data_IF_681684397952
#
_entry.id   IF_681684397952
#
_cell.length_a   1.000
_cell.length_b   1.000
_cell.length_c   1.000
_cell.angle_alpha   90.00
_cell.angle_beta   90.00
_cell.angle_gamma   90.00
#
_symmetry.space_group_name_H-M   'P 1'
#
loop_
_entity.id
_entity.type
_entity.pdbx_description
1 polymer ?
#
# COMPACT_ATOMS: atom_id res chain seq x y z
N UNK A 1 9.14 -11.20 -55.46
CA UNK A 1 8.70 -11.13 -54.72
C UNK A 1 8.95 -11.49 -53.09
N UNK A 2 9.65 -11.32 -52.61
CA UNK A 2 9.99 -12.42 -51.55
C UNK A 2 11.03 -11.06 -49.86
N UNK A 3 10.90 -9.42 -50.38
CA UNK A 3 11.80 -8.89 -49.79
C UNK A 3 10.99 -8.13 -49.04
N UNK A 4 9.68 -7.71 -49.04
CA UNK A 4 8.66 -6.99 -48.29
C UNK A 4 7.87 -7.78 -47.13
N UNK A 5 8.15 -9.01 -46.92
CA UNK A 5 7.78 -10.12 -45.54
C UNK A 5 8.55 -9.77 -44.32
N UNK A 6 10.38 -9.52 -44.75
CA UNK A 6 10.96 -9.32 -43.93
C UNK A 6 11.20 -8.24 -43.15
N UNK A 7 10.64 -7.11 -43.76
CA UNK A 7 10.06 -5.84 -43.09
C UNK A 7 9.09 -5.63 -42.23
N UNK A 8 7.87 -6.23 -42.76
CA UNK A 8 7.10 -6.24 -41.79
C UNK A 8 6.80 -6.65 -40.34
N UNK A 9 7.90 -8.05 -40.14
CA UNK A 9 8.10 -8.38 -38.90
C UNK A 9 8.63 -7.54 -38.25
N UNK A 10 10.09 -6.64 -38.40
CA UNK A 10 10.81 -5.78 -37.68
C UNK A 10 9.51 -4.34 -37.26
N UNK A 11 8.60 -3.90 -37.97
CA UNK A 11 7.34 -2.94 -37.62
C UNK A 11 6.57 -3.50 -36.38
N UNK A 12 6.31 -4.66 -36.24
CA UNK A 12 5.54 -4.96 -34.77
C UNK A 12 5.84 -5.26 -33.74
N UNK A 13 7.59 -5.23 -33.42
CA UNK A 13 8.42 -4.91 -32.74
C UNK A 13 8.65 -3.48 -31.64
N UNK A 14 8.32 -2.47 -32.63
CA UNK A 14 8.31 -1.28 -32.14
C UNK A 14 7.76 -0.79 -30.78
N UNK A 15 6.26 -1.72 -30.79
CA UNK A 15 6.04 -1.76 -29.60
C UNK A 15 5.89 -2.34 -28.42
N UNK A 16 6.41 -3.22 -28.52
CA UNK A 16 7.24 -3.70 -27.05
C UNK A 16 7.12 -2.68 -25.51
N UNK A 17 6.39 -2.83 -24.46
CA UNK A 17 6.78 -2.32 -23.70
C UNK A 17 8.09 -2.62 -22.70
N UNK A 18 8.69 -1.39 -22.68
CA UNK A 18 10.27 -1.61 -22.29
C UNK A 18 10.25 -0.50 -20.97
N UNK A 19 10.80 -1.38 -19.64
CA UNK A 19 11.42 -0.21 -18.59
C UNK A 19 11.74 0.80 -18.71
N UNK A 20 12.44 1.28 -19.67
CA UNK A 20 13.01 2.52 -20.28
C UNK A 20 11.06 3.42 -20.45
N UNK A 21 10.47 2.65 -21.71
CA UNK A 21 9.27 3.32 -21.58
C UNK A 21 8.71 3.47 -20.38
N UNK A 22 8.53 2.94 -19.42
CA UNK A 22 7.62 3.09 -18.06
C UNK A 22 8.60 4.52 -17.17
N UNK A 23 9.99 4.06 -17.23
CA UNK A 23 10.48 5.46 -16.65
C UNK A 23 10.37 6.83 -17.47
N UNK A 24 10.39 6.78 -18.98
CA UNK A 24 9.49 7.99 -19.74
C UNK A 24 8.35 8.37 -19.28
N UNK A 25 7.49 7.75 -19.09
CA UNK A 25 5.95 7.92 -18.81
C UNK A 25 5.82 8.60 -17.56
N UNK A 26 7.01 8.15 -16.81
CA UNK A 26 7.17 8.47 -15.40
C UNK A 26 7.95 9.93 -15.41
N UNK A 27 8.50 10.01 -15.97
CA UNK A 27 9.58 11.55 -16.00
C UNK A 27 8.29 12.43 -16.78
N UNK A 28 7.54 12.15 -17.55
CA UNK A 28 6.40 12.66 -18.19
C UNK A 28 5.60 13.46 -17.71
N UNK A 29 4.74 12.22 -16.38
CA UNK A 29 3.99 12.77 -15.33
C UNK A 29 2.71 11.82 -16.04
N UNK A 30 3.01 11.03 -16.94
CA UNK A 30 1.71 10.38 -17.29
C UNK A 30 1.90 9.20 -16.59
N UNK A 31 0.91 9.54 -15.62
CA UNK A 31 1.28 7.79 -14.72
C UNK A 31 0.40 6.83 -15.18
N UNK A 32 -0.85 7.04 -15.69
CA UNK A 32 -1.77 6.20 -16.31
C UNK A 32 -1.10 5.14 -17.24
N UNK A 33 -0.09 5.87 -18.30
CA UNK A 33 0.20 5.23 -19.59
C UNK A 33 1.45 4.24 -18.66
N UNK A 34 1.89 4.99 -17.56
CA UNK A 34 3.31 3.87 -17.11
C UNK A 34 2.45 2.90 -16.61
N UNK A 35 1.49 2.86 -15.74
CA UNK A 35 0.69 1.57 -15.52
C UNK A 35 0.88 0.69 -16.28
N UNK A 36 -0.16 0.97 -17.27
CA UNK A 36 -0.56 0.19 -18.46
C UNK A 36 0.57 -0.67 -19.09
N UNK A 37 1.66 0.50 -19.14
CA UNK A 37 3.18 -0.01 -20.02
C UNK A 37 3.72 -0.97 -18.63
N UNK A 38 4.02 -0.41 -17.33
CA UNK A 38 4.38 -2.09 -16.20
C UNK A 38 3.51 -3.29 -15.90
N UNK A 39 2.19 -2.50 -16.16
CA UNK A 39 1.24 -3.74 -16.03
C UNK A 39 1.80 -5.24 -16.90
N UNK A 40 1.83 -4.82 -17.78
CA UNK A 40 1.77 -5.60 -19.51
C UNK A 40 3.24 -6.23 -19.30
N UNK A 41 4.42 -5.66 -18.46
CA UNK A 41 5.93 -6.17 -18.51
C UNK A 41 5.61 -7.82 -17.78
N UNK A 42 5.04 -7.12 -16.41
CA UNK A 42 4.69 -7.92 -15.36
C UNK A 42 3.89 -9.05 -15.98
N UNK A 43 2.45 -8.78 -16.17
CA UNK A 43 1.69 -10.18 -16.73
C UNK A 43 2.42 -10.85 -17.47
N UNK A 44 3.11 -10.39 -18.74
CA UNK A 44 3.07 -11.20 -19.87
C UNK A 44 4.83 -12.28 -19.64
N UNK A 45 5.17 -11.60 -18.42
CA UNK A 45 6.08 -12.22 -17.95
C UNK A 45 7.58 -11.89 -18.82
N UNK A 46 7.64 -10.48 -19.36
CA UNK A 46 8.74 -9.99 -19.92
C UNK A 46 10.17 -9.50 -18.86
N UNK A 47 11.20 -10.24 -19.36
CA UNK A 47 12.41 -9.94 -18.62
C UNK A 47 13.05 -8.72 -17.56
N UNK A 48 12.49 -8.44 -16.69
CA UNK A 48 12.44 -7.81 -15.32
C UNK A 48 13.03 -7.95 -14.08
N UNK A 49 14.53 -8.04 -13.99
CA UNK A 49 15.00 -7.79 -13.01
C UNK A 49 14.10 -7.07 -11.39
N UNK A 50 14.27 -7.56 -10.19
CA UNK A 50 13.77 -7.39 -9.03
C UNK A 50 14.01 -5.85 -8.78
N UNK A 51 15.35 -5.90 -9.05
CA UNK A 51 16.41 -4.02 -8.75
C UNK A 51 15.70 -3.28 -9.57
N UNK A 52 14.92 -3.46 -11.19
CA UNK A 52 14.95 -2.89 -12.21
C UNK A 52 13.46 -1.84 -11.43
N UNK A 53 12.69 -3.29 -11.00
CA UNK A 53 11.49 -3.43 -10.90
C UNK A 53 11.36 -2.25 -9.61
N UNK A 54 12.08 -2.57 -8.62
CA UNK A 54 11.77 -1.64 -7.19
C UNK A 54 12.14 -0.25 -7.53
N UNK A 55 13.24 -0.16 -8.77
CA UNK A 55 13.47 1.30 -9.02
C UNK A 55 12.27 2.02 -9.32
N UNK A 56 11.38 0.95 -10.65
CA UNK A 56 10.84 1.79 -11.07
C UNK A 56 9.16 2.28 -10.15
N UNK A 57 9.01 0.94 -9.31
CA UNK A 57 7.82 1.18 -8.29
C UNK A 57 8.39 2.69 -7.62
N UNK A 58 9.75 2.86 -7.05
CA UNK A 58 10.14 3.67 -6.09
C UNK A 58 9.75 4.99 -7.08
N UNK A 59 10.09 5.21 -8.14
CA UNK A 59 9.96 6.41 -9.23
C UNK A 59 8.10 6.71 -9.43
N UNK A 60 7.97 5.31 -9.41
CA UNK A 60 6.06 5.80 -9.32
C UNK A 60 5.83 6.45 -7.97
N UNK A 61 6.51 6.31 -6.95
CA UNK A 61 5.97 7.00 -5.27
C UNK A 61 6.70 8.37 -5.08
N UNK A 62 7.45 8.71 -5.70
CA UNK A 62 8.63 10.03 -5.78
C UNK A 62 7.60 11.31 -7.02
N UNK A 63 6.86 10.60 -8.03
CA UNK A 63 6.55 11.50 -8.74
C UNK A 63 4.75 12.39 -8.39
N UNK A 64 5.37 13.66 -8.14
CA UNK A 64 4.17 14.48 -7.90
C UNK A 64 2.71 14.71 -8.29
N UNK A 65 2.30 13.36 -9.39
CA UNK A 65 0.79 12.58 -9.81
C UNK A 65 0.40 11.68 -9.18
N UNK A 66 1.53 11.03 -8.15
CA UNK A 66 1.69 9.58 -7.51
C UNK A 66 0.18 10.09 -6.47
N UNK A 67 -0.86 9.05 -6.37
CA UNK A 67 -1.93 8.90 -5.65
C UNK A 67 -2.54 7.39 -5.25
N UNK A 68 -3.02 7.21 -4.23
CA UNK A 68 -3.14 5.54 -4.28
C UNK A 68 -4.79 4.86 -5.42
N UNK A 69 -5.02 5.96 -5.95
CA UNK A 69 -6.21 5.50 -7.05
C UNK A 69 -4.70 4.91 -8.17
N UNK A 70 -3.80 5.74 -8.36
CA UNK A 70 -2.19 4.38 -9.38
C UNK A 70 -1.60 3.51 -8.74
N UNK A 71 -1.82 3.07 -7.53
CA UNK A 71 -1.51 2.63 -7.30
C UNK A 71 -2.43 0.99 -6.95
N UNK A 72 -4.01 1.47 -7.19
CA UNK A 72 -5.24 0.65 -7.04
C UNK A 72 -4.80 0.03 -8.32
N UNK A 73 -4.73 1.15 -9.42
CA UNK A 73 -4.88 0.86 -11.01
C UNK A 73 -3.68 0.21 -11.59
N UNK A 74 -2.90 0.26 -10.90
CA UNK A 74 -1.92 -1.22 -11.03
C UNK A 74 -1.79 -2.30 -10.83
N UNK A 75 -2.41 -2.34 -9.37
CA UNK A 75 -2.33 -3.30 -8.80
C UNK A 75 -3.49 -4.01 -9.46
N UNK A 76 -4.57 -3.57 -9.76
CA UNK A 76 -5.62 -4.46 -10.04
C UNK A 76 -5.73 -5.25 -11.68
N UNK A 77 -4.69 -4.60 -12.56
CA UNK A 77 -4.53 -4.95 -13.96
C UNK A 77 -3.50 -6.53 -13.69
N UNK A 78 -2.95 -6.48 -12.82
CA UNK A 78 -1.86 -7.76 -12.48
C UNK A 78 -2.90 -8.97 -12.56
N UNK A 79 -2.18 -10.11 -13.08
CA UNK A 79 -2.16 -11.08 -12.73
C UNK A 79 -1.51 -11.84 -11.09
N UNK A 80 -2.06 -13.14 -10.68
CA UNK A 80 -1.88 -13.21 -9.16
C UNK A 80 -0.47 -13.30 -9.26
N UNK A 81 0.32 -13.78 -10.23
CA UNK A 81 1.80 -13.68 -9.29
C UNK A 81 2.52 -12.08 -9.97
N UNK A 82 2.47 -11.33 -10.39
CA UNK A 82 2.64 -10.00 -10.48
C UNK A 82 1.91 -9.61 -9.48
N UNK A 83 1.12 -9.47 -8.83
CA UNK A 83 0.51 -8.47 -7.76
C UNK A 83 1.49 -9.24 -6.39
N UNK A 84 1.81 -10.36 -6.51
CA UNK A 84 2.90 -10.84 -5.34
C UNK A 84 4.11 -10.03 -5.59
N UNK A 85 4.69 -9.92 -6.87
CA UNK A 85 5.96 -8.87 -7.36
C UNK A 85 5.99 -7.80 -6.48
N UNK A 86 4.55 -7.13 -6.88
CA UNK A 86 4.51 -5.52 -5.95
C UNK A 86 3.59 -5.51 -4.44
N UNK A 87 3.51 -6.51 -4.39
CA UNK A 87 2.76 -6.20 -3.05
C UNK A 87 2.69 -5.70 -1.54
N UNK A 88 4.80 -6.19 -1.73
CA UNK A 88 5.42 -4.69 -0.49
C UNK A 88 4.88 -3.26 -0.67
N UNK A 89 5.37 -3.06 -2.33
CA UNK A 89 5.24 -1.72 -2.31
C UNK A 89 3.52 -1.54 -2.05
N UNK A 90 2.94 -2.10 -2.84
CA UNK A 90 1.56 -1.63 -2.67
C UNK A 90 0.97 -1.00 -1.28
N UNK A 91 1.12 -2.19 -0.03
CA UNK A 91 1.32 -2.07 1.02
C UNK A 91 1.65 -1.04 1.56
N UNK A 92 3.10 -0.62 0.86
CA UNK A 92 3.72 0.49 1.80
C UNK A 92 3.05 2.10 1.57
N UNK A 93 2.82 1.92 0.32
CA UNK A 93 2.07 3.09 -0.18
C UNK A 93 0.81 3.57 0.95
N UNK A 94 0.08 2.19 1.35
CA UNK A 94 -0.95 2.77 2.13
C UNK A 94 -0.46 2.70 3.63
N UNK A 95 0.16 1.99 3.67
CA UNK A 95 0.75 2.50 5.30
C UNK A 95 1.28 4.09 5.26
N UNK A 96 2.01 4.90 4.31
CA UNK A 96 2.95 5.76 4.53
C UNK A 96 1.36 6.55 4.49
N UNK A 97 0.13 6.94 3.51
CA UNK A 97 -0.82 7.41 3.40
C UNK A 97 -1.44 7.31 4.56
N UNK A 98 -1.92 6.54 5.20
CA UNK A 98 -2.19 6.19 6.58
C UNK A 98 -1.55 6.51 7.99
N UNK A 99 -0.03 6.87 7.75
CA UNK A 99 1.03 7.32 8.89
C UNK A 99 0.96 8.64 8.65
N UNK A 100 1.00 9.03 7.31
CA UNK A 100 1.18 11.00 6.80
C UNK A 100 -0.53 11.15 7.58
N UNK A 101 -1.76 10.90 7.49
CA UNK A 101 -2.86 11.20 7.96
C UNK A 101 -2.72 11.43 9.67
N UNK A 102 -1.90 9.84 10.17
CA UNK A 102 -1.97 9.95 11.82
C UNK A 102 -1.38 11.09 12.06
N UNK A 103 -0.16 11.60 11.27
CA UNK A 103 0.65 13.03 11.91
C UNK A 103 -0.08 13.69 11.97
N UNK A 104 -0.78 14.58 10.80
CA UNK A 104 -1.85 15.25 11.24
C UNK A 104 -3.30 15.53 12.26
N UNK A 105 -3.21 13.81 12.86
CA UNK A 105 -4.28 13.45 13.81
C UNK A 105 -6.07 13.35 13.32
N UNK A 106 -5.91 12.76 11.76
CA UNK A 106 -6.92 12.91 11.25
C UNK A 106 -6.84 11.09 10.73
N UNK A 107 -7.35 11.01 12.16
CA UNK A 107 -7.69 9.38 12.39
C UNK A 107 -9.14 8.99 11.50
N UNK A 108 -9.71 9.92 11.40
CA UNK A 108 -10.82 9.09 10.16
C UNK A 108 -10.40 8.84 9.02
N UNK A 109 -9.43 10.06 8.32
CA UNK A 109 -9.01 9.42 6.95
C UNK A 109 -7.96 8.35 7.45
N UNK A 110 -7.17 8.23 8.17
CA UNK A 110 -6.34 6.99 8.49
C UNK A 110 -7.30 6.02 8.58
N UNK A 111 -8.04 5.93 8.69
CA UNK A 111 -9.10 4.55 8.86
C UNK A 111 -9.73 4.53 7.28
N UNK A 112 -10.03 5.46 6.75
CA UNK A 112 -10.22 5.80 5.37
C UNK A 112 -10.11 4.84 4.24
N UNK A 113 -8.42 4.72 4.52
CA UNK A 113 -7.14 4.91 3.97
C UNK A 113 -7.32 3.67 4.02
N UNK A 114 -7.25 2.92 5.38
CA UNK A 114 -6.87 1.42 5.35
C UNK A 114 -7.96 0.73 5.32
N UNK A 115 -9.13 0.88 5.01
CA UNK A 115 -10.06 -0.03 4.57
C UNK A 115 -9.96 0.08 3.32
N UNK A 116 -9.63 1.02 2.48
CA UNK A 116 -9.68 1.14 1.07
C UNK A 116 -8.67 0.10 0.83
N UNK A 117 -7.45 -0.21 1.14
CA UNK A 117 -6.23 -0.88 1.08
C UNK A 117 -6.82 -2.82 1.51
N UNK A 118 -7.59 -2.52 2.32
CA UNK A 118 -7.93 -4.00 3.34
C UNK A 118 -9.53 -4.90 2.15
N UNK A 119 -9.98 -3.77 1.31
CA UNK A 119 -10.90 -4.04 0.33
C UNK A 119 -10.44 -4.68 -0.62
N UNK A 120 -9.70 -4.23 -0.92
CA UNK A 120 -8.75 -4.52 -2.42
C UNK A 120 -8.02 -5.76 -2.31
N UNK A 121 -7.30 -5.68 -0.88
CA UNK A 121 -6.19 -6.92 -0.65
C UNK A 121 -7.23 -7.80 -0.24
N UNK A 122 -8.24 -7.85 -0.04
CA UNK A 122 -9.40 -8.96 0.92
C UNK A 122 -9.92 -9.80 -0.93
N UNK A 123 -10.31 -8.75 -1.95
CA UNK A 123 -10.45 -9.58 -3.27
C UNK A 123 -9.55 -10.32 -3.92
N UNK A 124 -8.28 -9.83 -4.26
CA UNK A 124 -7.07 -9.82 -4.12
C UNK A 124 -6.16 -11.40 -3.49
N UNK A 125 -6.42 -11.63 -2.18
CA UNK A 125 -5.82 -11.70 -1.78
C UNK A 125 -6.23 -12.60 0.06
N UNK A 126 -7.13 -13.15 -0.28
CA UNK A 126 -8.50 -13.29 0.63
C UNK A 126 -7.46 -14.08 1.79
N UNK A 127 -7.14 -15.21 1.70
CA UNK A 127 -6.19 -15.91 2.50
C UNK A 127 -5.18 -14.93 3.71
N UNK A 128 -5.21 -13.80 3.31
CA UNK A 128 -3.80 -12.89 3.82
C UNK A 128 -4.05 -12.24 5.03
N UNK A 129 -3.49 -12.93 5.85
CA UNK A 129 -3.95 -12.40 7.39
C UNK A 129 -2.23 -11.19 7.82
N UNK A 130 -2.83 -10.04 8.45
CA UNK A 130 -2.01 -8.96 9.36
C UNK A 130 -1.65 -9.19 10.07
N UNK A 131 0.06 -9.03 10.36
CA UNK A 131 0.63 -9.77 11.33
C UNK A 131 0.32 -8.68 12.14
N UNK A 132 0.49 -7.65 12.36
CA UNK A 132 -0.48 -6.67 13.28
C UNK A 132 -1.53 -5.69 12.48
N UNK A 133 -2.80 -5.89 13.36
CA UNK A 133 -3.49 -5.15 12.70
C UNK A 133 -3.26 -3.54 12.56
N UNK A 134 -3.33 -3.08 11.72
CA UNK A 134 -2.99 -1.42 11.25
C UNK A 134 -4.26 -0.62 11.65
N UNK A 135 -5.34 -1.29 11.77
CA UNK A 135 -6.49 -0.69 12.11
C UNK A 135 -6.61 -0.27 13.74
N UNK A 136 -6.03 -1.40 14.56
CA UNK A 136 -5.78 -1.67 15.61
C UNK A 136 -4.96 -0.20 16.27
N UNK A 137 -4.03 -0.45 15.26
CA UNK A 137 -3.02 0.72 16.02
C UNK A 137 -3.53 2.29 15.78
N UNK A 138 -4.27 2.48 14.69
CA UNK A 138 -4.98 3.75 14.54
C UNK A 138 -5.57 4.25 15.68
N UNK A 139 -6.76 3.07 16.12
CA UNK A 139 -7.55 3.41 17.35
C UNK A 139 -6.74 3.62 18.66
N UNK A 140 -5.49 2.83 18.77
CA UNK A 140 -4.39 3.19 19.74
C UNK A 140 -4.27 4.93 19.53
N UNK A 141 -3.43 5.02 18.70
CA UNK A 141 -3.19 6.37 18.57
C UNK A 141 -4.68 7.61 18.75
N UNK A 142 -5.38 7.36 18.30
CA UNK A 142 -6.69 8.11 18.66
C UNK A 142 -7.04 7.97 20.04
N UNK A 143 -6.91 6.78 20.94
CA UNK A 143 -7.24 6.57 22.31
C UNK A 143 -6.05 7.39 23.00
N UNK A 144 -4.80 7.18 22.18
CA UNK A 144 -3.56 8.47 22.93
C UNK A 144 -3.98 10.10 22.79
N UNK A 145 -4.50 10.22 21.75
CA UNK A 145 -4.22 11.69 21.42
C UNK A 145 -6.20 12.23 22.22
N UNK A 146 -7.22 11.45 22.60
CA UNK A 146 -7.67 12.08 22.97
C UNK A 146 -8.07 12.25 24.72
N UNK A 147 -6.38 10.67 25.38
CA UNK A 147 -6.54 11.18 26.95
C UNK A 147 -5.47 12.23 27.20
N UNK A 148 -4.66 12.54 26.40
CA UNK A 148 -3.82 13.89 26.32
C UNK A 148 -4.62 15.06 26.13
N UNK A 149 -6.30 15.20 25.66
CA UNK A 149 -7.03 16.00 25.94
C UNK A 149 -7.77 16.71 26.54
N UNK A 150 -7.96 15.19 27.71
CA UNK A 150 -8.44 14.84 29.40
C UNK A 150 -10.15 14.09 28.95
N UNK A 151 -9.86 13.89 27.48
CA UNK A 151 -11.54 13.53 26.96
C UNK A 151 -11.36 11.93 27.52
N UNK A 152 -11.46 11.17 28.09
CA UNK A 152 -11.48 9.97 28.78
C UNK A 152 -12.78 9.20 28.24
N UNK A 153 -13.76 9.77 27.65
CA UNK A 153 -14.85 8.69 27.62
C UNK A 153 -14.53 8.35 25.85
N UNK A 154 -14.23 9.21 24.90
CA UNK A 154 -13.67 9.29 23.73
C UNK A 154 -12.47 8.47 24.15
N UNK A 155 -11.20 8.44 24.63
CA UNK A 155 -10.14 8.08 24.35
C UNK A 155 -10.45 6.17 25.19
N UNK A 156 -11.31 6.61 26.62
CA UNK A 156 -11.99 4.94 26.31
C UNK A 156 -12.61 4.06 25.65
N UNK A 157 -13.33 4.65 24.61
CA UNK A 157 -14.22 4.07 23.57
C UNK A 157 -13.01 3.62 22.48
N UNK A 158 -12.10 4.30 22.36
CA UNK A 158 -11.01 4.73 21.25
C UNK A 158 -10.38 2.71 21.63
N UNK A 159 -9.94 3.23 22.78
CA UNK A 159 -8.88 2.34 23.75
C UNK A 159 -9.33 0.68 23.43
N UNK A 160 -10.89 0.63 23.74
CA UNK A 160 -11.19 -0.29 23.46
C UNK A 160 -11.94 -1.48 22.11
N UNK A 161 -11.61 -0.02 21.50
CA UNK A 161 -11.74 -0.65 19.71
C UNK A 161 -10.25 -1.65 19.68
N UNK A 162 -9.36 -0.67 19.72
CA UNK A 162 -7.82 -0.98 19.71
C UNK A 162 -8.18 -2.63 20.25
N UNK A 163 -7.88 -2.82 21.33
CA UNK A 163 -8.16 -3.33 21.83
C UNK A 163 -8.55 -5.18 21.48
N UNK A 164 -9.51 -4.87 20.93
CA UNK A 164 -11.28 -5.89 20.62
C UNK A 164 -10.31 -6.34 19.12
N UNK A 165 -9.39 -5.47 18.35
CA UNK A 165 -9.20 -5.74 16.71
C UNK A 165 -7.42 -6.63 16.97
N UNK A 166 -6.55 -5.94 18.23
CA UNK A 166 -5.56 -6.40 18.33
C UNK A 166 -5.75 -7.70 19.11
N UNK A 167 -6.31 -7.70 19.56
CA UNK A 167 -6.65 -9.40 20.60
C UNK A 167 -7.26 -10.54 19.75
N UNK A 168 -7.76 -10.31 18.84
CA UNK A 168 -8.65 -11.08 17.79
C UNK A 168 -7.84 -12.30 17.50
N UNK A 169 -6.32 -11.99 17.28
CA UNK A 169 -5.73 -13.46 16.99
C UNK A 169 -4.67 -14.13 17.92
N UNK A 170 -4.06 -13.27 18.61
CA UNK A 170 -2.80 -13.21 19.82
C UNK A 170 -3.17 -11.91 21.20
N UNK A 171 -2.56 -12.44 21.82
CA UNK A 171 -2.49 -11.55 23.46
C UNK A 171 -2.02 -10.37 22.56
N UNK A 172 -3.09 -8.97 22.92
CA UNK A 172 -2.78 -7.96 22.71
C UNK A 172 -0.97 -7.46 23.20
N UNK A 173 -0.44 -8.29 24.49
CA UNK A 173 0.47 -8.22 24.69
C UNK A 173 2.08 -8.61 24.54
N UNK A 174 1.51 -9.43 23.39
CA UNK A 174 2.54 -10.31 22.80
C UNK A 174 2.32 -9.87 21.15
N UNK A 175 1.84 -8.52 20.68
CA UNK A 175 1.81 -8.17 19.22
C UNK A 175 3.23 -7.30 19.36
N UNK A 176 4.22 -8.02 18.67
CA UNK A 176 5.48 -7.70 18.66
C UNK A 176 5.60 -6.43 18.05
N UNK A 177 6.26 -5.11 18.44
CA UNK A 177 6.91 -4.39 18.63
C UNK A 177 7.26 -4.10 20.06
N UNK A 178 8.70 -3.67 20.50
CA UNK A 178 8.62 -2.74 21.69
C UNK A 178 8.09 -1.77 22.24
N UNK A 179 7.78 -0.84 21.09
CA UNK A 179 7.52 0.28 21.14
C UNK A 179 5.72 0.28 21.05
N UNK A 180 5.14 -0.19 20.83
CA UNK A 180 3.52 -0.51 20.92
C UNK A 180 2.92 -1.16 22.03
N UNK A 181 3.96 -2.43 22.66
CA UNK A 181 3.57 -2.45 24.11
C UNK A 181 4.01 -1.63 24.97
N UNK A 182 4.50 -0.32 25.26
CA UNK A 182 4.74 0.61 25.89
C UNK A 182 3.66 1.49 25.33
N UNK A 183 3.57 1.84 24.41
CA UNK A 183 2.17 2.95 23.93
C UNK A 183 1.31 2.11 24.62
N UNK A 184 0.68 1.40 24.57
CA UNK A 184 -0.95 0.94 25.04
C UNK A 184 -0.50 0.60 27.30
N UNK A 185 0.29 0.36 27.36
CA UNK A 185 0.46 0.58 28.48
C UNK A 185 0.19 2.04 29.44
N UNK A 186 1.08 2.79 28.34
CA UNK A 186 1.19 4.51 28.85
C UNK A 186 -0.75 4.83 28.69
N UNK A 187 -1.30 4.72 27.44
CA UNK A 187 -2.34 4.98 27.00
C UNK A 187 -3.43 4.08 28.23
N UNK A 188 -3.15 2.87 28.50
CA UNK A 188 -3.67 2.54 29.40
C UNK A 188 -3.91 2.99 30.93
N UNK A 189 -2.89 3.72 30.96
CA UNK A 189 -2.79 4.41 32.74
C UNK A 189 -3.64 5.68 32.35
N UNK A 190 -3.14 6.24 31.48
CA UNK A 190 -3.70 8.24 31.18
C UNK A 190 -5.42 7.66 30.78
N UNK A 191 -5.98 6.70 30.76
CA UNK A 191 -7.73 6.62 30.41
C UNK A 191 -8.04 6.28 31.47
N UNK A 192 -7.48 5.51 32.72
CA UNK A 192 -8.42 5.44 34.03
C UNK A 192 -8.72 6.43 34.63
#
# INVERSE_FOLDING_TARGET
>A
MKRYLVLACFLLSACAPTPMKVSEAIGRGQLSEAVVLLSRILNEGHDISARKLESLLAAFSASRHFDLDIADELFDQLNPDARNAILRWYIQQYLQAAEAALQIQDFERARMIWLRHQKVRQSSFPDFEEATPVMGIIYLREAEYWADRGEAQQAREAFAQSRKILTRRRPFDRIQQYSFRQLAEQVRKKVK
#
